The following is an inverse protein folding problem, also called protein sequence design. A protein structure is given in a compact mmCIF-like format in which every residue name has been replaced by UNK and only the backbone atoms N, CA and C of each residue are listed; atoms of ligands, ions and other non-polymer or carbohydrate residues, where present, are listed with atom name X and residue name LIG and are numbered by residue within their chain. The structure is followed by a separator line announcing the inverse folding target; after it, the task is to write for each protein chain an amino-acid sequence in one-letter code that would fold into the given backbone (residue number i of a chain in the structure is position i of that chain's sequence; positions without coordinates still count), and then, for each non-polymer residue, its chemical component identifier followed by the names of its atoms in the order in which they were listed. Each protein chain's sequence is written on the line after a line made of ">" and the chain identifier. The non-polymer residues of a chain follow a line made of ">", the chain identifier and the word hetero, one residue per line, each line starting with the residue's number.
data_IF_583973310935
#
_entry.id   IF_583973310935
#
_cell.length_a   1.000
_cell.length_b   1.000
_cell.length_c   1.000
_cell.angle_alpha   90.00
_cell.angle_beta   90.00
_cell.angle_gamma   90.00
#
_symmetry.space_group_name_H-M   'P 1'
#
loop_
_entity.id
_entity.type
_entity.pdbx_description
1 polymer ?
#
# COMPACT_ATOMS: atom_id res chain seq x y z
N UNK A 1 1.45 -35.33 -11.55
CA UNK A 1 0.08 -34.67 -11.54
C UNK A 1 0.75 -34.10 -9.99
N UNK A 2 0.82 -32.57 -9.23
CA UNK A 2 0.96 -32.15 -8.07
C UNK A 2 -0.18 -31.22 -7.74
N UNK A 3 -0.10 -31.11 -6.30
CA UNK A 3 -0.83 -30.15 -6.43
C UNK A 3 0.27 -28.81 -5.48
N UNK A 4 0.05 -27.44 -6.08
CA UNK A 4 1.24 -26.43 -5.76
C UNK A 4 -0.01 -25.30 -5.05
N UNK A 5 0.59 -25.15 -3.76
CA UNK A 5 -0.61 -23.76 -3.45
C UNK A 5 0.54 -22.54 -2.92
N UNK A 6 -0.18 -21.59 -3.54
CA UNK A 6 0.70 -20.10 -3.23
C UNK A 6 -0.74 -19.40 -2.46
N UNK A 7 0.82 -18.52 -1.36
CA UNK A 7 -0.31 -17.57 -1.27
C UNK A 7 0.28 -16.11 -1.19
N UNK A 8 -0.53 -15.10 -1.08
CA UNK A 8 0.07 -13.95 -0.96
C UNK A 8 -0.86 -13.14 -0.12
N UNK A 9 0.16 -11.64 0.33
CA UNK A 9 -0.44 -11.48 1.16
C UNK A 9 -0.48 -9.47 1.10
N UNK A 10 -1.24 -9.58 1.10
CA UNK A 10 -2.00 -7.77 0.88
C UNK A 10 -1.83 -7.41 1.93
N UNK A 11 -1.66 -5.63 2.06
CA UNK A 11 -1.58 -4.49 2.72
C UNK A 11 -1.77 -3.09 2.40
N UNK A 12 -3.16 -2.79 3.13
CA UNK A 12 -4.22 -1.62 2.54
C UNK A 12 -4.19 -0.62 3.72
N UNK A 13 -3.32 0.55 3.12
CA UNK A 13 -3.47 1.93 4.01
C UNK A 13 -4.57 2.75 3.74
N UNK A 14 -5.38 3.95 4.37
CA UNK A 14 -6.10 4.31 3.85
C UNK A 14 -5.44 6.01 4.52
N UNK A 15 -5.91 6.78 3.58
CA UNK A 15 -5.36 8.45 3.96
C UNK A 15 -6.85 9.11 4.52
N UNK A 16 -6.79 9.38 5.39
CA UNK A 16 -8.12 10.34 6.17
C UNK A 16 -7.79 11.60 6.66
N UNK A 17 -9.34 12.21 6.68
CA UNK A 17 -8.64 13.96 7.12
C UNK A 17 -9.20 13.63 8.46
N UNK A 18 -8.81 15.00 9.29
CA UNK A 18 -9.19 15.39 11.15
C UNK A 18 -10.78 14.49 10.99
N UNK A 19 -11.81 14.61 10.24
CA UNK A 19 -13.14 14.04 10.57
C UNK A 19 -13.55 12.76 9.94
N UNK A 20 -11.94 11.97 9.27
CA UNK A 20 -12.06 10.73 9.44
C UNK A 20 -12.60 10.04 7.88
N UNK A 21 -12.95 11.15 7.05
CA UNK A 21 -13.21 10.80 5.46
C UNK A 21 -11.97 10.39 5.07
N UNK A 22 -12.26 9.53 3.78
CA UNK A 22 -11.31 9.00 3.51
C UNK A 22 -11.18 9.50 2.11
N UNK A 23 -9.73 9.88 2.25
CA UNK A 23 -9.11 10.55 1.52
C UNK A 23 -9.01 9.96 -0.40
N UNK A 24 -7.97 8.89 0.57
CA UNK A 24 -7.24 8.08 -0.90
C UNK A 24 -7.09 6.92 -0.04
N UNK A 25 -6.69 5.70 -0.91
CA UNK A 25 -6.54 4.28 -0.22
C UNK A 25 -5.06 3.96 -1.22
N UNK A 26 -4.38 3.27 -0.01
CA UNK A 26 -3.40 2.39 -1.33
C UNK A 26 -3.19 0.92 -0.56
N UNK A 27 -2.43 0.66 -1.95
CA UNK A 27 -2.31 -1.31 -1.34
C UNK A 27 -1.34 -1.37 -1.96
N UNK A 28 -0.83 -2.73 -1.43
CA UNK A 28 0.86 -3.55 -1.95
C UNK A 28 0.50 -4.41 -1.68
N UNK A 29 0.44 -5.72 -2.83
CA UNK A 29 0.43 -7.13 -2.95
C UNK A 29 1.86 -7.54 -2.86
N UNK A 30 1.99 -8.75 -1.96
CA UNK A 30 3.82 -9.39 -2.12
C UNK A 30 2.86 -11.14 -2.55
N UNK A 31 4.23 -11.48 -3.54
CA UNK A 31 3.73 -13.41 -3.03
C UNK A 31 4.41 -14.13 -2.43
N UNK A 32 4.05 -15.25 -1.88
CA UNK A 32 5.04 -16.11 -1.06
C UNK A 32 6.66 -16.12 -1.19
N UNK A 33 7.20 -15.58 -2.02
CA UNK A 33 8.87 -15.48 -2.19
C UNK A 33 9.06 -14.33 -1.66
N UNK A 34 8.37 -13.22 -1.18
CA UNK A 34 8.41 -11.97 -1.05
C UNK A 34 8.42 -10.80 -2.03
N UNK A 35 8.44 -11.00 -3.01
CA UNK A 35 8.65 -10.36 -4.34
C UNK A 35 7.43 -9.23 -3.96
N UNK A 36 7.16 -7.89 -4.21
CA UNK A 36 6.31 -7.53 -4.66
C UNK A 36 5.66 -7.57 -6.05
N UNK A 37 4.22 -7.37 -5.84
CA UNK A 37 3.38 -7.97 -7.25
C UNK A 37 3.00 -6.55 -7.58
N UNK A 38 3.65 -5.98 -8.76
CA UNK A 38 3.17 -4.60 -9.12
C UNK A 38 3.70 -4.05 -8.44
N UNK A 39 3.18 -2.60 -8.37
CA UNK A 39 3.62 -1.41 -8.18
C UNK A 39 2.58 -0.96 -6.95
N UNK A 40 2.76 -0.15 -6.15
CA UNK A 40 1.74 0.21 -4.96
C UNK A 40 0.52 0.78 -6.01
N UNK A 41 -0.41 0.79 -5.70
CA UNK A 41 -2.26 1.14 -6.44
C UNK A 41 -2.44 1.94 -5.35
N UNK A 42 -2.87 3.02 -6.01
CA UNK A 42 -3.34 4.46 -5.47
C UNK A 42 -4.54 4.64 -5.54
N UNK A 43 -6.02 4.78 -5.15
CA UNK A 43 -7.17 5.06 -5.30
C UNK A 43 -7.73 6.12 -4.24
N UNK A 44 -7.79 7.19 -5.31
CA UNK A 44 -8.26 8.57 -4.88
C UNK A 44 -9.69 8.64 -4.73
N UNK A 45 -9.72 8.98 -3.80
CA UNK A 45 -11.38 8.71 -3.13
C UNK A 45 -12.23 9.74 -3.31
N UNK A 46 -11.91 10.96 -2.29
CA UNK A 46 -12.25 11.78 -2.46
C UNK A 46 -11.27 13.13 -3.45
N UNK A 47 -11.94 14.05 -4.36
CA UNK A 47 -10.53 14.45 -5.27
C UNK A 47 -10.31 15.87 -4.91
N UNK A 48 -11.57 16.29 -4.19
CA UNK A 48 -11.26 17.31 -3.80
C UNK A 48 -10.17 17.80 -2.68
N UNK A 49 -10.39 16.89 -1.42
CA UNK A 49 -9.59 16.57 -0.12
C UNK A 49 -8.36 16.32 -0.57
N UNK A 50 -8.24 15.32 -1.41
CA UNK A 50 -6.90 15.37 -2.20
C UNK A 50 -6.10 16.65 -2.85
N UNK A 51 -6.96 17.32 -3.11
CA UNK A 51 -6.17 18.52 -3.79
C UNK A 51 -5.98 19.72 -2.90
N UNK A 52 -7.07 19.76 -2.01
CA UNK A 52 -6.49 20.53 -0.75
C UNK A 52 -5.55 19.89 0.42
N UNK A 53 -4.77 19.25 0.25
CA UNK A 53 -4.14 18.31 1.41
C UNK A 53 -3.19 17.34 0.62
N UNK A 54 -2.77 17.66 -0.82
CA UNK A 54 -1.81 17.46 -1.97
C UNK A 54 -0.49 16.88 -1.14
N UNK A 55 0.22 17.52 -0.51
CA UNK A 55 1.78 17.34 0.34
C UNK A 55 1.25 16.20 1.23
N UNK A 56 0.26 16.42 2.09
CA UNK A 56 -0.33 15.75 3.20
C UNK A 56 -0.35 14.18 2.53
N UNK A 57 -1.11 14.06 1.75
CA UNK A 57 -1.36 12.92 0.77
C UNK A 57 0.07 12.28 0.16
N UNK A 58 0.94 12.99 -0.34
CA UNK A 58 2.56 12.83 -0.99
C UNK A 58 2.62 11.93 -0.29
N UNK A 59 3.31 12.78 1.33
CA UNK A 59 3.76 12.14 2.36
C UNK A 59 3.34 10.88 2.97
N UNK A 60 1.79 10.80 3.34
CA UNK A 60 1.18 9.63 3.41
C UNK A 60 1.83 8.79 2.30
N UNK A 61 1.73 8.62 0.90
CA UNK A 61 1.97 7.49 -0.17
C UNK A 61 3.49 7.31 0.13
N UNK A 62 4.36 8.03 0.45
CA UNK A 62 5.94 7.89 0.76
C UNK A 62 5.91 7.25 1.71
N UNK A 63 5.13 7.17 3.08
CA UNK A 63 5.73 6.73 4.41
C UNK A 63 4.69 5.01 4.12
N UNK A 64 3.85 5.01 3.31
CA UNK A 64 3.05 4.01 3.40
C UNK A 64 4.47 2.54 2.20
N UNK A 65 5.07 3.50 1.22
CA UNK A 65 5.79 2.77 0.11
C UNK A 65 7.01 2.47 0.67
N UNK A 66 7.65 3.67 2.21
CA UNK A 66 8.67 3.04 2.82
C UNK A 66 8.33 1.71 4.07
N UNK A 67 7.18 1.78 4.27
CA UNK A 67 6.62 0.90 4.81
C UNK A 67 6.47 -0.50 4.63
N UNK A 68 6.41 -0.27 3.34
CA UNK A 68 6.12 -1.70 2.35
C UNK A 68 7.40 -2.04 2.17
N UNK A 69 8.55 -1.45 1.87
CA UNK A 69 9.89 -1.57 1.39
C UNK A 69 10.41 -2.24 2.57
N UNK A 70 10.17 -2.30 3.51
CA UNK A 70 11.06 -3.14 4.81
C UNK A 70 10.22 -3.87 4.99
N UNK A 71 8.96 -4.48 5.20
CA UNK A 71 7.87 -5.27 4.73
C UNK A 71 9.18 -6.23 3.86
N UNK A 72 8.80 -5.90 2.74
CA UNK A 72 9.93 -6.91 1.24
C UNK A 72 11.39 -6.84 2.02
N UNK A 73 12.06 -6.03 2.51
CA UNK A 73 13.32 -6.51 3.15
C UNK A 73 13.51 -7.70 4.22
N UNK A 74 11.90 -7.67 4.78
CA UNK A 74 11.94 -8.57 6.05
C UNK A 74 11.73 -10.07 5.64
N UNK A 75 11.00 -9.94 4.22
CA UNK A 75 10.51 -11.32 3.61
C UNK A 75 11.54 -11.62 2.51
N UNK A 76 12.75 -10.84 2.18
CA UNK A 76 13.68 -11.45 1.27
C UNK A 76 14.76 -11.64 2.33
N UNK A 77 15.02 -11.04 3.36
CA UNK A 77 16.08 -11.38 4.68
C UNK A 77 16.32 -12.53 4.82
N UNK A 78 14.59 -12.88 5.05
CA UNK A 78 14.89 -14.58 5.65
C UNK A 78 15.31 -15.69 4.52
#
# INVERSE_FOLDING_TARGET
>A
MELVIKHTRNYKGEVKNEDGKIIMNLSQGFDNAGNMIGGTNVAIINRELYKANIEECRNQQDAFTAEMRKIEDELLGE
#
